data_IF_006737397790
#
_entry.id   IF_006737397790
#
_cell.length_a   1.000
_cell.length_b   1.000
_cell.length_c   1.000
_cell.angle_alpha   90.00
_cell.angle_beta   90.00
_cell.angle_gamma   90.00
#
_symmetry.space_group_name_H-M   'P 1'
#
loop_
_entity.id
_entity.type
_entity.pdbx_description
1 polymer ?
#
# COMPACT_ATOMS: atom_id res chain seq x y z
N UNK A 1 15.87 -11.44 -18.48
CA UNK A 1 15.89 -11.78 -17.18
C UNK A 1 14.85 -12.27 -16.59
N UNK A 2 14.84 -13.16 -14.99
CA UNK A 2 13.91 -13.51 -14.58
C UNK A 2 13.39 -12.55 -13.30
N UNK A 3 12.27 -12.12 -12.95
CA UNK A 3 11.97 -10.73 -12.13
C UNK A 3 10.82 -11.77 -11.04
N UNK A 4 11.47 -11.43 -9.99
CA UNK A 4 10.14 -12.02 -8.46
C UNK A 4 9.86 -10.65 -8.18
N UNK A 5 8.48 -10.33 -8.16
CA UNK A 5 7.38 -9.60 -7.12
C UNK A 5 7.24 -9.94 -5.96
N UNK A 6 7.23 -9.14 -4.85
CA UNK A 6 6.24 -9.21 -3.51
C UNK A 6 5.90 -8.53 -3.35
N UNK A 7 4.41 -8.57 -3.18
CA UNK A 7 3.44 -7.57 -2.59
C UNK A 7 2.81 -8.40 -2.11
N UNK A 8 1.44 -7.33 -1.21
CA UNK A 8 0.39 -8.24 -0.58
C UNK A 8 -1.00 -8.47 -1.40
N UNK A 9 -0.75 -7.99 -2.50
CA UNK A 9 -2.25 -8.38 -3.70
C UNK A 9 -1.62 -8.08 -4.73
N UNK A 10 -2.01 -9.42 -5.87
CA UNK A 10 -1.53 -9.21 -7.33
C UNK A 10 -2.84 -8.61 -8.04
N UNK A 11 -2.66 -7.65 -8.71
CA UNK A 11 -3.99 -7.24 -9.48
C UNK A 11 -4.94 -6.85 -8.46
N UNK A 12 -5.34 -6.70 -7.34
CA UNK A 12 -6.30 -6.26 -6.92
C UNK A 12 -5.49 -4.46 -5.84
N UNK A 13 -6.49 -4.05 -5.83
CA UNK A 13 -6.28 -2.70 -4.96
C UNK A 13 -5.56 -1.85 -6.25
N UNK A 14 -4.96 -0.59 -5.41
CA UNK A 14 -3.77 0.17 -6.64
C UNK A 14 -2.66 -0.21 -6.12
N UNK A 15 -2.18 -0.97 -5.47
CA UNK A 15 -0.96 -1.34 -5.50
C UNK A 15 -0.12 -2.90 -6.09
N UNK A 16 -1.70 -3.48 -6.05
CA UNK A 16 -1.44 -4.78 -6.81
C UNK A 16 -1.53 -4.73 -8.18
N UNK A 17 -2.39 -3.51 -8.83
CA UNK A 17 -2.83 -3.29 -10.25
C UNK A 17 -1.33 -2.34 -10.75
N UNK A 18 -0.88 -1.59 -10.25
CA UNK A 18 0.83 -1.02 -9.98
C UNK A 18 2.13 -2.46 -10.41
N UNK A 19 1.70 -3.44 -9.60
CA UNK A 19 2.67 -4.35 -9.77
C UNK A 19 2.18 -5.10 -10.78
N UNK A 20 1.54 -5.66 -11.36
CA UNK A 20 0.85 -6.11 -12.06
C UNK A 20 1.01 -5.61 -13.40
N UNK A 21 0.84 -3.86 -13.53
CA UNK A 21 1.65 -3.07 -14.66
C UNK A 21 2.98 -3.25 -14.99
N UNK A 22 3.86 -3.37 -14.07
CA UNK A 22 5.18 -3.72 -14.11
C UNK A 22 5.64 -4.98 -14.88
N UNK A 23 4.99 -5.83 -14.19
CA UNK A 23 5.25 -7.07 -14.73
C UNK A 23 4.71 -7.40 -16.19
N UNK A 24 3.36 -6.89 -16.55
CA UNK A 24 3.09 -7.15 -17.80
C UNK A 24 4.23 -6.42 -19.10
N UNK A 25 4.77 -5.09 -18.39
CA UNK A 25 5.71 -4.38 -19.51
C UNK A 25 7.06 -5.13 -19.38
N UNK A 26 7.25 -5.60 -18.49
CA UNK A 26 8.80 -6.00 -18.13
C UNK A 26 8.53 -7.77 -19.58
N UNK A 27 7.03 -8.61 -19.43
CA UNK A 27 6.95 -9.51 -20.17
C UNK A 27 7.19 -9.16 -21.39
N UNK A 28 6.24 -7.71 -21.94
CA UNK A 28 6.33 -7.54 -23.16
C UNK A 28 8.17 -7.42 -24.05
N UNK A 29 8.78 -7.00 -22.77
CA UNK A 29 10.19 -6.27 -23.08
C UNK A 29 10.83 -8.03 -23.07
N UNK A 30 10.22 -8.61 -23.01
CA UNK A 30 11.01 -10.66 -23.27
C UNK A 30 11.33 -11.60 -21.58
N UNK A 31 11.10 -10.68 -20.67
CA UNK A 31 11.17 -10.74 -19.40
C UNK A 31 10.28 -12.11 -19.21
N UNK A 32 10.56 -12.68 -17.93
CA UNK A 32 9.81 -13.76 -17.29
C UNK A 32 9.78 -13.05 -15.76
N UNK A 33 8.45 -13.06 -15.07
CA UNK A 33 8.08 -12.65 -14.48
C UNK A 33 6.84 -13.55 -13.23
N UNK A 34 7.43 -13.72 -11.93
CA UNK A 34 6.86 -13.82 -11.00
C UNK A 34 6.20 -13.50 -10.09
N UNK A 35 4.80 -13.10 -9.53
CA UNK A 35 4.30 -12.26 -9.13
C UNK A 35 4.09 -12.94 -7.66
N UNK A 36 5.02 -13.44 -6.52
CA UNK A 36 4.32 -13.72 -5.16
C UNK A 36 3.29 -12.38 -4.61
N UNK A 37 2.18 -13.17 -3.80
CA UNK A 37 1.26 -12.26 -3.37
C UNK A 37 0.87 -13.00 -2.21
N UNK A 38 0.15 -12.33 -1.08
CA UNK A 38 -0.40 -12.67 0.55
C UNK A 38 -1.94 -13.15 0.07
N UNK A 39 -2.54 -11.64 -0.07
CA UNK A 39 -4.34 -12.40 0.05
C UNK A 39 -4.93 -12.17 -0.89
N UNK A 40 -4.88 -12.04 -1.89
CA UNK A 40 -5.78 -11.81 -2.72
C UNK A 40 -4.86 -11.65 -4.29
N UNK A 41 -5.19 -12.31 -5.24
CA UNK A 41 -4.78 -12.64 -6.67
C UNK A 41 -5.89 -12.21 -7.64
N UNK A 42 -5.82 -11.15 -8.89
CA UNK A 42 -6.99 -11.25 -9.74
C UNK A 42 -6.45 -10.48 -10.84
N UNK A 43 -7.11 -11.09 -11.80
CA UNK A 43 -6.81 -10.59 -12.99
C UNK A 43 -5.05 -10.59 -13.86
N UNK A 44 -4.65 -11.65 -12.85
CA UNK A 44 -3.74 -11.98 -13.15
C UNK A 44 -3.62 -13.16 -14.41
N UNK A 45 -4.60 -13.80 -15.35
CA UNK A 45 -4.36 -14.60 -15.83
C UNK A 45 -2.80 -14.85 -16.74
N UNK A 46 -2.26 -13.88 -17.13
CA UNK A 46 -1.51 -13.68 -18.36
C UNK A 46 0.29 -13.80 -17.24
N UNK A 47 0.32 -13.44 -16.01
CA UNK A 47 1.28 -13.61 -15.03
C UNK A 47 1.04 -14.65 -14.30
N UNK A 48 2.41 -15.18 -14.10
CA UNK A 48 2.80 -16.66 -13.20
C UNK A 48 2.37 -15.73 -11.59
N UNK A 49 1.56 -16.04 -11.41
CA UNK A 49 1.80 -15.60 -9.62
C UNK A 49 2.20 -17.25 -8.88
N UNK A 50 2.11 -16.52 -7.25
CA UNK A 50 2.47 -17.20 -6.31
C UNK A 50 2.04 -17.19 -5.02
N UNK A 51 0.75 -18.20 -4.35
CA UNK A 51 0.68 -17.18 -3.14
C UNK A 51 1.58 -17.69 -1.84
N UNK A 52 1.43 -16.45 -1.26
CA UNK A 52 1.92 -16.56 0.26
C UNK A 52 1.75 -17.07 1.43
N UNK A 53 1.45 -17.98 1.88
CA UNK A 53 0.72 -19.01 3.21
C UNK A 53 -0.88 -18.63 2.64
N UNK A 54 -1.94 -19.44 3.08
CA UNK A 54 -3.16 -19.40 3.08
C UNK A 54 -4.17 -18.30 4.13
N UNK A 55 -5.36 -18.36 3.77
CA UNK A 55 -6.23 -17.66 4.49
C UNK A 55 -6.30 -18.27 5.88
N UNK A 56 -5.77 -18.88 6.49
CA UNK A 56 -6.04 -19.06 8.02
C UNK A 56 -4.33 -18.60 8.75
N UNK A 57 -3.28 -18.40 7.79
CA UNK A 57 -2.08 -18.39 8.19
C UNK A 57 -2.34 -16.90 8.39
N UNK A 58 -2.97 -16.09 7.43
CA UNK A 58 -2.88 -14.61 7.18
C UNK A 58 -4.20 -14.43 8.39
N UNK A 59 -5.25 -14.94 8.92
CA UNK A 59 -5.46 -14.34 10.04
C UNK A 59 -5.10 -14.71 11.15
N UNK A 60 -4.76 -15.70 11.44
CA UNK A 60 -3.68 -16.07 12.33
C UNK A 60 -2.64 -15.09 12.46
N UNK A 61 -2.14 -14.81 12.14
CA UNK A 61 -0.89 -13.64 11.73
C UNK A 61 -1.86 -12.06 12.23
N UNK A 62 -2.89 -12.21 12.04
CA UNK A 62 -3.46 -10.44 11.76
C UNK A 62 -4.62 -10.61 13.41
N UNK A 63 -4.31 -11.79 14.04
CA UNK A 63 -5.04 -12.26 15.43
C UNK A 63 -4.12 -11.43 15.87
N UNK A 64 -2.65 -12.04 15.85
CA UNK A 64 -1.50 -12.39 16.68
C UNK A 64 -0.66 -10.45 16.90
N UNK A 65 -1.38 -10.25 14.92
CA UNK A 65 -0.95 -8.79 15.75
C UNK A 65 -1.95 -7.50 16.37
N UNK A 66 -3.05 -7.71 16.10
CA UNK A 66 -4.38 -7.04 16.46
C UNK A 66 -3.86 -7.24 18.12
N UNK A 67 -3.45 -8.74 19.23
CA UNK A 67 -3.12 -8.48 20.75
C UNK A 67 -2.11 -8.06 20.96
N UNK A 68 -0.75 -8.53 19.99
CA UNK A 68 0.46 -7.88 20.32
C UNK A 68 0.92 -7.11 19.73
N UNK A 69 0.68 -6.40 18.56
CA UNK A 69 1.54 -5.43 18.02
C UNK A 69 2.66 -5.64 16.85
N UNK A 70 2.60 -6.82 16.73
CA UNK A 70 3.72 -7.54 16.56
C UNK A 70 3.95 -7.41 14.15
N UNK A 71 3.46 -6.85 13.90
CA UNK A 71 3.42 -6.74 12.55
C UNK A 71 4.63 -6.76 11.70
N UNK A 72 4.07 -8.29 10.53
CA UNK A 72 5.05 -8.40 10.11
C UNK A 72 6.12 -9.43 10.40
N UNK A 73 5.81 -10.31 11.61
CA UNK A 73 6.31 -11.20 12.70
C UNK A 73 5.87 -12.85 12.50
N UNK A 74 4.62 -12.74 11.87
CA UNK A 74 3.84 -13.87 11.77
C UNK A 74 4.28 -14.68 10.25
N UNK A 75 3.45 -15.60 10.49
CA UNK A 75 3.31 -16.40 8.98
C UNK A 75 4.74 -16.87 8.60
N UNK A 76 5.62 -17.27 9.26
CA UNK A 76 6.65 -17.94 9.82
C UNK A 76 6.67 -19.57 8.97
N UNK A 77 6.04 -20.31 8.63
CA UNK A 77 6.03 -21.21 7.89
C UNK A 77 5.80 -21.08 6.39
N UNK A 78 4.82 -20.14 6.15
CA UNK A 78 4.26 -19.96 4.40
C UNK A 78 5.51 -19.21 4.37
N UNK A 79 6.30 -18.25 5.15
CA UNK A 79 7.44 -17.78 4.32
C UNK A 79 9.12 -18.91 4.08
N UNK A 80 8.93 -19.93 4.86
CA UNK A 80 10.13 -20.89 4.84
C UNK A 80 9.57 -21.27 3.50
N UNK A 81 8.06 -21.87 3.24
CA UNK A 81 8.04 -22.60 2.44
C UNK A 81 8.10 -21.51 0.70
N UNK A 82 7.49 -19.96 1.01
CA UNK A 82 7.72 -19.08 -0.40
C UNK A 82 9.23 -19.17 -0.52
N UNK A 83 9.76 -19.10 0.20
CA UNK A 83 11.71 -19.04 0.34
C UNK A 83 12.20 -20.15 -0.81
N UNK A 84 11.83 -21.05 -0.60
CA UNK A 84 12.49 -22.71 -0.86
C UNK A 84 11.70 -22.49 -2.61
N UNK A 85 10.28 -22.23 -2.82
CA UNK A 85 10.18 -21.55 -4.25
C UNK A 85 10.59 -20.59 -4.73
N UNK A 86 11.14 -20.04 -4.21
CA UNK A 86 11.97 -18.26 -4.82
C UNK A 86 13.27 -18.95 -5.06
N UNK A 87 14.35 -20.03 -4.46
CA UNK A 87 15.29 -20.87 -4.34
C UNK A 87 15.46 -21.56 -5.78
N UNK A 88 14.28 -22.02 -5.92
CA UNK A 88 14.31 -23.01 -6.85
C UNK A 88 13.70 -22.06 -8.32
N UNK A 89 13.04 -21.11 -8.21
CA UNK A 89 12.78 -20.27 -9.24
C UNK A 89 14.05 -19.17 -9.90
N UNK A 90 14.93 -19.11 -9.15
CA UNK A 90 16.12 -18.27 -8.95
C UNK A 90 15.94 -17.16 -9.52
N UNK A 91 15.38 -15.97 -9.08
CA UNK A 91 15.44 -14.52 -9.74
C UNK A 91 16.74 -14.05 -10.02
N UNK A 92 17.02 -13.18 -11.04
CA UNK A 92 17.99 -12.56 -11.43
C UNK A 92 17.48 -11.37 -10.42
N UNK A 93 16.52 -11.06 -10.34
CA UNK A 93 15.92 -9.35 -9.95
C UNK A 93 15.09 -9.61 -8.74
N UNK A 94 14.79 -8.98 -7.60
CA UNK A 94 14.02 -9.15 -6.85
C UNK A 94 13.31 -7.93 -6.20
N UNK A 95 12.43 -7.76 -6.95
CA UNK A 95 10.99 -5.93 -6.55
C UNK A 95 10.26 -6.59 -5.52
N UNK A 96 10.20 -5.89 -4.29
CA UNK A 96 9.29 -6.05 -3.07
C UNK A 96 8.34 -4.55 -3.10
N UNK A 97 7.06 -4.59 -3.06
CA UNK A 97 6.21 -3.63 -2.80
C UNK A 97 6.14 -3.31 -1.01
N UNK A 98 4.50 -3.74 -1.05
CA UNK A 98 3.58 -3.85 0.89
C UNK A 98 4.24 -4.94 1.01
N UNK A 99 4.94 -4.78 2.05
CA UNK A 99 5.02 -5.87 2.84
C UNK A 99 4.20 -6.00 4.31
N UNK A 100 3.93 -5.16 4.65
CA UNK A 100 2.60 -5.33 5.20
C UNK A 100 1.24 -6.07 4.91
N UNK A 101 0.38 -6.23 5.63
CA UNK A 101 -0.62 -7.13 5.74
C UNK A 101 -1.10 -8.80 5.87
N UNK A 102 -0.02 -9.00 6.73
CA UNK A 102 0.33 -10.19 7.41
C UNK A 102 0.22 -11.34 6.89
N UNK A 103 0.70 -11.51 6.47
CA UNK A 103 1.15 -12.78 4.93
C UNK A 103 2.53 -12.97 4.57
N UNK A 104 3.53 -12.25 5.33
CA UNK A 104 5.25 -12.65 5.18
C UNK A 104 6.17 -12.22 6.95
N UNK A 105 6.90 -13.28 6.88
CA UNK A 105 7.27 -13.24 8.09
C UNK A 105 9.16 -12.05 7.58
N UNK A 106 9.04 -11.14 7.93
CA UNK A 106 10.41 -10.32 7.64
C UNK A 106 11.56 -10.81 7.97
N UNK A 107 11.92 -11.46 8.90
CA UNK A 107 13.25 -11.31 9.59
C UNK A 107 13.75 -12.58 8.63
N UNK A 108 12.99 -13.60 8.28
CA UNK A 108 13.39 -14.47 6.97
C UNK A 108 13.76 -14.17 6.04
N UNK A 109 12.75 -13.20 5.05
CA UNK A 109 12.66 -12.68 4.15
C UNK A 109 14.27 -11.91 3.62
N UNK A 110 14.35 -10.87 5.16
CA UNK A 110 15.39 -9.98 4.74
C UNK A 110 16.89 -10.93 5.02
N UNK A 111 16.48 -12.19 6.11
CA UNK A 111 17.72 -12.80 6.06
C UNK A 111 18.13 -13.32 5.02
N UNK A 112 16.94 -13.79 4.22
CA UNK A 112 17.82 -14.44 2.28
C UNK A 112 18.09 -13.13 1.65
N UNK A 113 17.45 -12.08 1.81
CA UNK A 113 17.69 -10.78 0.77
C UNK A 113 18.96 -11.06 1.15
N UNK A 114 19.84 -10.36 2.46
CA UNK A 114 21.00 -10.31 2.84
C UNK A 114 22.03 -11.41 2.04
N UNK A 115 21.90 -12.49 1.72
CA UNK A 115 22.57 -13.59 1.32
C UNK A 115 22.60 -14.16 -0.47
N UNK A 116 21.29 -13.35 -0.50
CA UNK A 116 20.62 -14.03 -1.84
C UNK A 116 21.82 -13.65 -3.15
N UNK A 117 22.54 -12.65 -3.10
CA UNK A 117 23.54 -12.13 -3.64
C UNK A 117 22.80 -10.99 -4.81
N UNK A 118 21.41 -11.59 -5.02
CA UNK A 118 20.72 -10.43 -5.96
C UNK A 118 20.43 -8.95 -5.91
N UNK A 119 20.16 -8.63 -6.84
CA UNK A 119 19.49 -6.84 -7.11
C UNK A 119 18.41 -7.01 -6.65
N UNK A 120 18.24 -6.09 -5.08
CA UNK A 120 17.01 -5.69 -4.85
C UNK A 120 16.15 -4.89 -5.16
N UNK A 121 15.17 -4.22 -6.00
CA UNK A 121 14.28 -3.43 -5.58
C UNK A 121 13.09 -3.10 -4.84
N UNK A 122 13.27 -2.03 -3.66
CA UNK A 122 11.86 -1.78 -2.69
C UNK A 122 10.88 -0.35 -2.70
N UNK A 123 10.42 -0.69 -3.24
CA UNK A 123 9.17 0.38 -4.03
C UNK A 123 8.26 0.41 -2.37
N UNK A 124 8.57 1.96 -2.00
CA UNK A 124 7.61 1.91 -0.73
C UNK A 124 6.18 3.13 -1.40
N UNK A 125 5.54 2.47 -0.94
CA UNK A 125 4.12 3.45 -1.01
C UNK A 125 3.52 3.80 0.30
N UNK A 126 4.32 3.71 1.23
CA UNK A 126 3.24 4.79 2.55
C UNK A 126 4.59 4.45 3.30
N UNK A 127 4.90 4.99 4.39
CA UNK A 127 5.50 4.85 5.67
C UNK A 127 6.14 3.78 6.59
N UNK A 128 5.27 2.56 6.06
CA UNK A 128 4.95 1.88 7.26
C UNK A 128 6.52 1.31 7.22
N UNK A 129 7.21 0.78 6.47
CA UNK A 129 8.66 0.24 6.11
C UNK A 129 9.63 1.19 7.35
N UNK A 130 9.54 2.49 7.55
CA UNK A 130 10.39 2.78 8.47
C UNK A 130 9.98 3.67 10.09
N UNK A 131 8.93 2.85 10.20
CA UNK A 131 8.09 3.39 11.32
C UNK A 131 8.09 1.94 12.17
N UNK A 132 7.39 2.23 13.56
CA UNK A 132 7.43 0.84 14.12
C UNK A 132 6.10 0.36 13.61
N UNK A 133 5.07 0.74 13.12
CA UNK A 133 3.71 -0.31 13.25
C UNK A 133 2.83 0.99 11.35
N UNK A 134 2.88 2.22 12.32
CA UNK A 134 1.51 2.83 10.87
C UNK A 134 2.04 3.33 9.92
N UNK A 135 1.18 3.57 8.68
CA UNK A 135 1.61 3.81 7.57
C UNK A 135 1.79 5.29 6.87
N UNK A 136 1.02 6.38 7.65
CA UNK A 136 0.10 7.56 7.96
C UNK A 136 0.37 7.81 9.27
N UNK A 137 1.83 8.79 9.41
CA UNK A 137 2.02 9.29 10.54
C UNK A 137 1.97 11.24 10.55
N UNK A 138 1.62 11.84 9.57
CA UNK A 138 1.82 12.99 9.14
C UNK A 138 -0.03 13.49 9.98
N UNK A 139 -0.95 12.31 9.72
CA UNK A 139 -2.25 12.80 10.00
C UNK A 139 -2.30 12.99 11.91
N UNK A 140 -1.16 12.43 12.38
CA UNK A 140 -1.54 12.46 14.11
C UNK A 140 -0.23 13.89 14.58
N UNK A 141 0.26 14.29 13.28
CA UNK A 141 1.64 15.17 13.63
C UNK A 141 2.76 14.07 14.68
N UNK A 142 3.30 12.95 14.15
CA UNK A 142 3.62 12.24 15.19
C UNK A 142 5.23 12.25 14.52
N UNK A 143 6.11 12.76 14.79
CA UNK A 143 7.60 12.56 14.86
C UNK A 143 8.48 11.85 15.16
N UNK A 144 7.95 10.58 15.91
CA UNK A 144 8.84 9.92 17.04
C UNK A 144 9.69 8.93 15.58
N UNK A 145 9.19 8.64 14.42
CA UNK A 145 9.85 7.44 13.72
C UNK A 145 11.54 7.83 13.18
N UNK A 146 11.61 9.29 13.65
CA UNK A 146 12.84 9.92 13.33
C UNK A 146 13.86 9.33 14.31
N UNK A 147 13.46 9.22 15.32
CA UNK A 147 14.73 8.42 16.20
C UNK A 147 14.38 7.00 16.88
N UNK A 148 12.96 7.06 17.21
CA UNK A 148 12.42 5.53 17.71
C UNK A 148 10.96 5.89 17.85
N UNK A 149 9.96 4.79 17.36
CA UNK A 149 8.94 4.98 18.13
C UNK A 149 8.82 4.34 19.53
N UNK A 150 7.39 4.42 19.48
CA UNK A 150 7.06 3.86 21.50
C UNK A 150 5.96 4.84 21.45
N UNK A 151 5.05 4.57 22.66
CA UNK A 151 4.01 5.29 23.05
C UNK A 151 3.22 6.03 21.73
N UNK A 152 2.29 4.91 20.94
CA UNK A 152 2.04 5.77 19.57
C UNK A 152 0.28 5.72 20.15
N UNK A 153 0.69 7.24 19.27
CA UNK A 153 -0.77 7.90 19.68
C UNK A 153 -2.03 7.46 18.77
N UNK A 154 -1.29 6.28 17.18
CA UNK A 154 -2.07 5.82 16.06
C UNK A 154 -2.66 4.47 16.93
N UNK A 155 -1.97 3.89 18.05
CA UNK A 155 -1.98 2.58 18.06
C UNK A 155 -3.41 1.78 17.99
N UNK A 156 -4.89 2.40 18.17
CA UNK A 156 -6.13 2.21 17.96
C UNK A 156 -6.48 2.40 16.25
N UNK A 157 -5.92 3.09 15.66
CA UNK A 157 -6.07 3.47 13.77
C UNK A 157 -5.32 2.46 13.10
N UNK A 158 -5.65 2.22 12.01
CA UNK A 158 -4.90 1.41 11.16
C UNK A 158 -3.20 1.41 11.15
N UNK A 159 -2.76 0.54 11.37
CA UNK A 159 -3.52 -1.30 11.58
C UNK A 159 -3.21 -1.30 12.74
N UNK A 160 -4.21 -1.27 13.73
CA UNK A 160 -5.00 -0.95 14.62
C UNK A 160 -4.47 -2.64 16.04
N UNK A 161 -3.76 -2.56 17.07
CA UNK A 161 -3.37 -3.19 17.79
C UNK A 161 -3.95 -3.04 19.39
N UNK A 162 -4.12 -4.13 20.06
CA UNK A 162 -4.31 -3.64 21.72
C UNK A 162 -3.08 -3.51 22.79
N UNK A 163 -2.01 -4.62 22.45
CA UNK A 163 -0.61 -3.72 22.98
C UNK A 163 0.22 -2.99 22.06
N UNK A 164 0.95 -2.28 23.02
CA UNK A 164 1.60 -1.28 21.76
C UNK A 164 3.16 -1.98 21.75
N UNK A 165 3.46 -2.48 20.37
CA UNK A 165 5.09 -3.10 19.89
C UNK A 165 5.76 -2.00 19.32
N UNK A 166 5.04 -1.00 19.53
CA UNK A 166 5.84 0.32 18.14
C UNK A 166 7.50 0.71 18.48
N UNK A 167 7.85 0.06 19.72
CA UNK A 167 9.25 0.41 19.64
C UNK A 167 10.00 -0.84 19.54
N UNK A 168 9.71 -1.56 19.66
CA UNK A 168 10.64 -2.99 19.58
C UNK A 168 10.25 -3.47 18.06
N UNK A 169 9.29 -3.01 17.33
CA UNK A 169 9.03 -3.07 15.84
C UNK A 169 9.69 -2.42 14.82
N UNK A 170 9.92 -1.21 15.80
CA UNK A 170 10.73 -0.01 15.23
C UNK A 170 12.81 -0.42 14.80
N UNK A 171 12.60 -0.85 16.25
CA UNK A 171 14.15 -1.54 16.09
C UNK A 171 14.52 -2.95 15.17
N UNK A 172 13.59 -3.51 15.72
CA UNK A 172 13.72 -4.64 14.55
C UNK A 172 13.85 -4.27 13.30
N UNK A 173 12.81 -4.06 12.71
CA UNK A 173 12.97 -3.38 11.33
C UNK A 173 14.07 -2.56 11.36
N UNK A 174 14.56 -1.61 12.04
CA UNK A 174 16.27 -0.72 11.38
C UNK A 174 17.15 -1.97 11.70
N UNK A 175 17.00 -2.79 12.15
CA UNK A 175 18.59 -4.01 12.44
C UNK A 175 18.11 -5.07 11.07
N UNK A 176 16.48 -4.98 10.62
CA UNK A 176 16.40 -6.17 9.50
C UNK A 176 17.00 -5.59 8.31
N UNK A 177 16.14 -4.32 8.07
CA UNK A 177 16.09 -3.19 6.70
C UNK A 177 17.22 -2.74 6.27
N UNK A 178 18.18 -2.70 7.45
CA UNK A 178 19.62 -1.58 7.13
C UNK A 178 20.69 -3.01 6.94
N UNK A 179 21.47 -2.42 6.14
CA UNK A 179 23.01 -3.49 5.52
C UNK A 179 22.28 -4.31 4.35
N UNK A 180 21.31 -4.26 3.59
CA UNK A 180 20.71 -5.65 2.50
C UNK A 180 21.55 -4.90 1.58
N UNK A 181 22.41 -5.95 1.04
CA UNK A 181 23.31 -5.61 -0.59
C UNK A 181 22.98 -5.53 -1.66
N UNK A 182 22.94 -4.69 -2.71
CA UNK A 182 22.43 -3.87 -3.56
C UNK A 182 20.98 -3.94 -3.74
N UNK A 183 20.60 -2.95 -1.98
CA UNK A 183 18.83 -2.92 -2.40
C UNK A 183 19.23 -1.30 -2.45
N UNK A 184 17.93 -0.99 -3.54
CA UNK A 184 17.47 0.20 -4.28
C UNK A 184 16.02 0.75 -3.55
N UNK A 185 15.95 1.85 -2.78
CA UNK A 185 14.54 2.24 -2.82
C UNK A 185 14.05 2.90 -4.28
N UNK A 186 12.97 2.77 -4.08
CA UNK A 186 11.63 3.37 -5.06
C UNK A 186 10.56 3.96 -4.21
N UNK A 187 10.35 5.11 -4.48
CA UNK A 187 9.17 5.94 -4.20
C UNK A 187 8.08 7.00 -5.33
N UNK A 188 7.60 6.95 -5.06
CA UNK A 188 6.43 7.57 -5.75
C UNK A 188 6.42 8.73 -6.25
N UNK A 189 6.83 9.68 -4.94
CA UNK A 189 6.62 10.83 -4.91
C UNK A 189 8.31 11.94 -4.42
N UNK A 190 8.58 12.92 -4.73
CA UNK A 190 9.65 13.82 -3.59
C UNK A 190 9.06 13.65 -2.25
N UNK A 191 8.35 13.88 -1.90
CA UNK A 191 7.51 14.24 -0.64
C UNK A 191 7.55 12.72 0.34
N UNK A 192 7.40 11.65 0.15
CA UNK A 192 8.07 10.12 0.46
C UNK A 192 9.80 10.45 0.38
N UNK A 193 9.94 10.34 -0.31
CA UNK A 193 11.79 10.64 -0.89
C UNK A 193 11.96 11.02 0.25
N UNK A 194 11.72 12.56 0.60
CA UNK A 194 12.23 13.24 1.82
C UNK A 194 12.44 12.83 3.56
N UNK A 195 10.86 12.13 3.14
CA UNK A 195 11.01 11.15 4.46
C UNK A 195 11.91 10.35 4.52
N UNK A 196 12.22 9.27 3.62
CA UNK A 196 12.97 8.39 3.59
C UNK A 196 14.44 8.90 3.83
N UNK A 197 14.66 9.65 3.36
CA UNK A 197 16.30 10.13 3.43
C UNK A 197 16.36 10.98 5.25
N UNK A 198 15.09 11.01 5.63
CA UNK A 198 15.62 11.56 7.56
C UNK A 198 15.29 10.28 8.22
N UNK A 199 14.78 8.68 7.65
CA UNK A 199 14.84 7.69 8.03
C UNK A 199 16.12 7.04 8.43
N UNK A 200 15.84 6.13 9.31
CA UNK A 200 17.16 4.80 9.20
C UNK A 200 17.43 3.82 8.14
N UNK A 201 16.41 4.52 6.83
CA UNK A 201 17.14 3.51 5.25
C UNK A 201 17.42 4.70 4.65
N UNK A 202 18.01 5.67 4.80
CA UNK A 202 19.24 6.86 4.26
C UNK A 202 19.74 6.72 3.76
N UNK A 203 20.34 5.30 4.24
CA UNK A 203 22.07 5.47 3.08
C UNK A 203 21.76 4.79 1.88
N UNK A 204 20.73 4.10 1.76
CA UNK A 204 20.18 3.44 0.59
C UNK A 204 20.08 4.38 -0.82
N UNK A 205 20.59 3.86 -1.81
CA UNK A 205 19.87 4.47 -3.14
C UNK A 205 18.83 4.42 -3.12
N UNK A 206 18.48 5.93 -3.76
CA UNK A 206 16.81 6.50 -3.62
C UNK A 206 16.32 6.54 -5.08
N UNK A 207 15.44 6.69 -5.65
CA UNK A 207 14.64 7.27 -7.27
C UNK A 207 13.43 6.79 -6.50
N UNK A 208 13.14 8.53 -7.21
CA UNK A 208 11.64 9.03 -7.47
C UNK A 208 11.29 8.47 -8.84
N UNK A 209 10.21 7.88 -8.71
CA UNK A 209 9.52 7.00 -10.12
C UNK A 209 7.80 6.93 -9.75
N UNK A 210 7.19 8.46 -10.35
CA UNK A 210 6.19 8.82 -9.99
C UNK A 210 5.08 7.16 -10.29
N UNK A 211 4.11 7.38 -9.72
CA UNK A 211 3.16 6.15 -10.01
C UNK A 211 2.27 6.73 -11.77
N UNK A 212 2.30 6.07 -12.64
CA UNK A 212 1.86 6.44 -13.71
C UNK A 212 0.04 5.89 -13.59
N UNK A 213 -0.57 7.06 -14.21
CA UNK A 213 -2.06 6.06 -14.71
C UNK A 213 -2.12 5.65 -16.16
N UNK A 214 -2.79 4.40 -16.30
CA UNK A 214 -2.82 4.06 -17.83
C UNK A 214 -3.77 4.96 -18.97
N UNK A 215 -3.03 5.40 -19.66
CA UNK A 215 -3.80 6.81 -20.43
C UNK A 215 -4.79 6.09 -21.48
N UNK A 216 -4.83 4.82 -21.59
CA UNK A 216 -5.76 4.14 -22.46
C UNK A 216 -6.92 3.27 -21.55
N UNK A 217 -6.89 3.65 -20.61
CA UNK A 217 -8.18 3.32 -19.86
C UNK A 217 -8.88 4.84 -19.05
N UNK A 218 -7.17 5.87 -18.43
CA UNK A 218 -7.55 7.19 -17.96
C UNK A 218 -7.66 7.90 -18.93
N UNK A 219 -8.91 8.48 -20.17
CA UNK A 219 -8.68 9.19 -20.42
C UNK A 219 -9.85 9.95 -20.61
N UNK A 220 -10.09 11.29 -20.78
CA UNK A 220 -11.62 12.07 -21.07
C UNK A 220 -12.00 11.53 -22.08
N UNK A 221 -13.47 11.05 -21.09
CA UNK A 221 -14.82 10.17 -22.24
C UNK A 221 -15.62 10.97 -21.38
N UNK A 222 -16.69 10.88 -23.20
CA UNK A 222 -17.94 11.26 -22.50
C UNK A 222 -18.73 10.54 -21.39
N UNK A 223 -19.47 11.48 -20.54
CA UNK A 223 -20.19 10.07 -19.40
C UNK A 223 -21.56 11.07 -19.32
N UNK A 224 -22.35 10.44 -19.43
CA UNK A 224 -23.75 10.91 -18.98
C UNK A 224 -23.79 11.29 -17.37
N UNK A 225 -23.20 11.51 -16.82
CA UNK A 225 -23.31 11.58 -15.17
C UNK A 225 -24.16 12.69 -14.73
N UNK A 226 -23.54 14.48 -15.53
CA UNK A 226 -24.32 15.24 -15.43
C UNK A 226 -25.83 15.21 -16.20
N UNK A 227 -26.29 14.85 -16.95
CA UNK A 227 -27.52 14.52 -17.28
C UNK A 227 -28.28 13.87 -16.38
N UNK A 228 -27.47 12.15 -15.94
CA UNK A 228 -28.85 11.91 -15.09
C UNK A 228 -28.78 12.28 -13.72
N UNK A 229 -28.16 13.17 -12.82
CA UNK A 229 -27.72 14.23 -11.98
C UNK A 229 -28.59 15.58 -12.39
N UNK A 230 -28.68 15.77 -13.44
CA UNK A 230 -28.84 17.40 -13.38
C UNK A 230 -27.55 18.72 -13.14
N UNK A 231 -26.79 17.93 -13.69
CA UNK A 231 -25.25 18.88 -13.25
C UNK A 231 -24.56 19.39 -14.67
N UNK A 232 -25.41 20.02 -15.81
CA UNK A 232 -25.04 20.19 -16.86
C UNK A 232 -24.49 21.85 -16.52
N UNK A 233 -24.66 22.36 -16.09
CA UNK A 233 -24.47 23.64 -15.56
C UNK A 233 -23.57 23.74 -14.39
N UNK A 234 -23.49 23.08 -13.59
CA UNK A 234 -22.59 22.92 -12.20
C UNK A 234 -21.06 22.60 -12.54
N UNK A 235 -20.73 23.67 -11.47
CA UNK A 235 -19.12 23.08 -11.40
C UNK A 235 -18.76 22.10 -10.25
N UNK A 236 -18.54 21.10 -10.90
CA UNK A 236 -18.48 19.52 -9.95
C UNK A 236 -16.86 19.58 -9.18
N UNK A 237 -17.14 20.00 -7.82
CA UNK A 237 -16.06 19.24 -6.87
C UNK A 237 -15.98 17.91 -6.79
N UNK A 238 -14.69 16.89 -6.83
CA UNK A 238 -14.91 15.55 -7.09
C UNK A 238 -14.30 15.21 -5.91
N UNK A 239 -14.93 14.56 -5.23
CA UNK A 239 -14.10 13.32 -4.20
C UNK A 239 -14.35 12.00 -4.28
N UNK A 240 -13.34 10.92 -3.85
CA UNK A 240 -13.28 9.95 -4.47
C UNK A 240 -12.18 8.86 -3.25
N UNK A 241 -13.00 8.15 -2.85
CA UNK A 241 -12.10 7.08 -1.53
C UNK A 241 -12.74 5.57 -1.62
N UNK A 242 -11.99 4.32 -1.71
CA UNK A 242 -12.37 3.42 -1.54
C UNK A 242 -12.60 3.57 0.06
N UNK A 243 -12.08 3.81 0.87
CA UNK A 243 -13.10 4.09 2.33
C UNK A 243 -12.96 5.44 2.67
N UNK A 244 -13.91 5.95 3.44
CA UNK A 244 -14.03 7.28 3.99
C UNK A 244 -13.62 7.45 5.38
N UNK A 245 -12.31 7.55 5.80
CA UNK A 245 -11.56 7.57 7.21
C UNK A 245 -11.29 8.43 7.27
N UNK A 246 -11.37 9.47 8.60
CA UNK A 246 -11.00 11.30 8.42
C UNK A 246 -9.97 11.55 8.16
N UNK A 247 -8.70 11.01 7.80
CA UNK A 247 -7.71 11.12 6.92
C UNK A 247 -7.94 11.56 6.02
N UNK A 248 -9.34 11.05 4.74
CA UNK A 248 -9.47 11.08 3.81
C UNK A 248 -10.33 12.82 3.71
N UNK A 249 -10.47 13.30 4.43
CA UNK A 249 -10.98 14.77 4.66
C UNK A 249 -12.38 14.44 4.53
N UNK A 250 -13.56 13.72 4.76
CA UNK A 250 -14.85 13.94 4.30
C UNK A 250 -15.70 14.80 5.22
N UNK A 251 -15.15 15.50 6.58
CA UNK A 251 -15.08 16.39 7.18
C UNK A 251 -15.29 18.02 6.50
N UNK A 252 -14.17 18.11 6.05
CA UNK A 252 -13.54 18.95 4.89
C UNK A 252 -14.84 19.29 3.92
N UNK A 253 -14.75 18.04 3.27
CA UNK A 253 -16.46 17.91 1.94
C UNK A 253 -17.32 18.66 2.59
N UNK A 254 -17.89 18.18 3.52
CA UNK A 254 -19.20 18.36 4.56
C UNK A 254 -18.82 20.36 4.55
N UNK A 255 -17.95 20.73 4.97
CA UNK A 255 -17.63 21.97 5.86
C UNK A 255 -17.69 22.80 4.45
N UNK A 256 -17.23 22.34 3.04
CA UNK A 256 -16.98 23.25 2.06
C UNK A 256 -18.54 23.07 1.43
N UNK A 257 -19.08 22.23 1.52
CA UNK A 257 -20.58 22.12 1.06
C UNK A 257 -21.69 23.35 1.51
N UNK A 258 -21.07 23.82 2.67
CA UNK A 258 -21.57 24.81 3.43
C UNK A 258 -20.73 26.62 2.98
N UNK A 259 -19.76 26.39 2.26
CA UNK A 259 -19.25 27.50 1.38
C UNK A 259 -19.56 28.12 0.16
N UNK A 260 -19.89 26.97 -0.56
CA UNK A 260 -19.84 27.06 -1.75
C UNK A 260 -20.92 27.52 -2.63
N UNK A 261 -20.97 28.49 -3.72
CA UNK A 261 -22.06 28.79 -4.14
C UNK A 261 -23.28 27.41 -4.82
N UNK A 262 -24.39 28.10 -5.26
CA UNK A 262 -25.54 26.91 -6.09
C UNK A 262 -25.15 26.80 -7.17
N UNK A 263 -24.04 27.34 -7.91
CA UNK A 263 -23.16 26.96 -9.01
C UNK A 263 -22.44 25.60 -8.71
N UNK A 264 -21.74 25.49 -7.87
CA UNK A 264 -21.18 24.35 -7.64
C UNK A 264 -21.72 22.99 -6.63
N UNK A 265 -21.77 21.58 -7.17
CA UNK A 265 -21.83 20.69 -6.90
C UNK A 265 -20.70 19.80 -6.33
N UNK A 266 -20.93 19.33 -5.40
CA UNK A 266 -19.78 18.28 -4.55
C UNK A 266 -20.65 16.87 -5.40
N UNK A 267 -19.42 16.08 -5.32
CA UNK A 267 -19.77 14.68 -6.01
C UNK A 267 -18.86 13.90 -5.26
N UNK A 268 -19.73 13.17 -4.14
CA UNK A 268 -18.49 11.83 -3.15
C UNK A 268 -18.58 10.42 -3.88
N UNK A 269 -17.53 9.83 -4.54
CA UNK A 269 -17.75 8.54 -4.76
C UNK A 269 -17.09 7.50 -3.58
N UNK A 270 -17.60 5.95 -3.55
CA UNK A 270 -17.40 5.58 -2.58
C UNK A 270 -18.12 5.70 -1.32
N UNK A 271 -19.35 6.29 -1.06
CA UNK A 271 -19.99 6.72 0.15
C UNK A 271 -20.84 5.12 0.42
N UNK A 272 -20.54 4.66 1.12
CA UNK A 272 -21.94 3.69 1.62
C UNK A 272 -23.05 3.79 2.12
N UNK A 273 -23.99 3.49 2.30
CA UNK A 273 -25.37 3.58 2.63
C UNK A 273 -25.73 4.36 3.46
N UNK A 274 -25.04 4.15 4.71
CA UNK A 274 -25.21 4.10 6.10
C UNK A 274 -24.61 5.42 6.17
N UNK A 275 -23.67 6.37 5.56
CA UNK A 275 -22.62 7.34 5.70
C UNK A 275 -23.64 7.98 4.63
N UNK A 276 -24.35 7.81 3.58
CA UNK A 276 -25.26 8.59 2.88
C UNK A 276 -25.71 9.70 3.88
N UNK A 277 -26.73 8.79 4.52
CA UNK A 277 -27.70 9.61 5.44
C UNK A 277 -27.37 10.21 6.44
N UNK A 278 -25.97 10.63 6.48
CA UNK A 278 -25.23 11.70 6.95
C UNK A 278 -25.11 13.11 6.44
N UNK A 279 -25.24 12.88 5.26
CA UNK A 279 -24.03 14.04 4.59
C UNK A 279 -25.34 14.75 4.22
N UNK A 280 -25.11 16.16 3.67
CA UNK A 280 -25.54 17.49 3.33
C UNK A 280 -26.36 16.91 2.00
N UNK A 281 -27.60 17.50 1.79
CA UNK A 281 -28.33 17.29 0.95
C UNK A 281 -27.82 17.76 -0.75
N UNK A 282 -27.15 18.64 -0.48
CA UNK A 282 -26.09 19.68 -1.33
C UNK A 282 -24.75 18.86 -1.53
N UNK A 283 -24.52 17.54 -0.96
CA UNK A 283 -23.65 16.50 -1.66
C UNK A 283 -24.36 15.27 -2.22
N UNK A 284 -23.75 15.12 -3.60
CA UNK A 284 -24.39 14.07 -3.92
C UNK A 284 -23.33 12.77 -3.75
N UNK A 285 -23.79 11.68 -2.86
CA UNK A 285 -23.40 11.08 -2.47
C UNK A 285 -23.16 9.60 -3.38
N UNK A 286 -22.00 9.00 -3.90
CA UNK A 286 -22.73 8.00 -5.07
C UNK A 286 -21.98 6.65 -4.56
N UNK A 287 -22.00 5.12 -4.62
CA UNK A 287 -21.79 4.04 -4.17
C UNK A 287 -20.31 4.06 -4.82
N UNK A 288 -19.25 3.02 -4.74
CA UNK A 288 -18.67 2.45 -4.63
C UNK A 288 -18.63 1.97 -6.27
N UNK A 289 -17.83 2.43 -7.50
CA UNK A 289 -18.07 1.77 -8.58
C UNK A 289 -16.68 0.74 -8.63
N UNK A 290 -17.30 -0.36 -9.43
CA UNK A 290 -16.52 -1.77 -9.45
C UNK A 290 -15.67 -1.80 -11.30
#
# INVERSE_FOLDING_TARGET
MKYLFVNVTAGAGSTGQLVLKAARELQAAGNTCLLAYGREAKGCGDVKTLAIGTKLDHNLHALRHRIFGTGGFGSYAATQAFLTRVREYDPDVIWLHNLHGYYIHLGLLFDYLRRCGKPVIWTLHDCWAFTGNCPYFTYAGCEKWRTGCGGCPQRRLYPSCALDATRENYRRKKALFTGIPQLTLQVPSQWLGDLVSQSFLKDYPLRVVPNQADPSVFHPTPSGLRQEYGLEDKFLVLGAANVWEPRKGLADFVRLASLLPESCQIVLIGIPEGLKRTLPENILALPRTH
#
